data_IF_056878020423
#
_entry.id   IF_056878020423
#
_cell.length_a   1.000
_cell.length_b   1.000
_cell.length_c   1.000
_cell.angle_alpha   90.00
_cell.angle_beta   90.00
_cell.angle_gamma   90.00
#
_symmetry.space_group_name_H-M   'P 1'
#
loop_
_entity.id
_entity.type
_entity.pdbx_description
1 polymer ?
#
# COMPACT_ATOMS: atom_id res chain seq x y z
N UNK A 1 11.64 -0.46 -30.26
CA UNK A 1 12.46 -0.17 -29.00
C UNK A 1 12.18 0.44 -27.77
N UNK A 2 11.96 -0.34 -27.18
CA UNK A 2 11.82 0.82 -25.59
C UNK A 2 12.41 1.55 -25.11
N UNK A 3 12.15 2.85 -24.83
CA UNK A 3 12.93 4.21 -24.18
C UNK A 3 13.53 3.68 -23.19
N UNK A 4 14.79 4.13 -22.72
CA UNK A 4 15.48 3.39 -21.27
C UNK A 4 14.95 3.99 -20.27
N UNK A 5 13.56 5.03 -20.48
CA UNK A 5 12.98 5.60 -19.25
C UNK A 5 11.84 4.55 -19.07
N UNK A 6 11.28 3.63 -20.18
CA UNK A 6 9.94 3.12 -20.10
C UNK A 6 10.65 1.79 -19.38
N UNK A 7 12.28 1.22 -19.50
CA UNK A 7 12.67 -0.42 -19.17
C UNK A 7 13.40 0.89 -17.34
N UNK A 8 13.43 1.31 -17.13
CA UNK A 8 13.88 2.03 -15.85
C UNK A 8 12.19 2.09 -15.11
N UNK A 9 10.97 2.40 -15.38
CA UNK A 9 9.65 2.88 -14.53
C UNK A 9 9.49 1.12 -14.32
N UNK A 10 9.20 0.30 -15.57
CA UNK A 10 9.35 -1.01 -15.44
C UNK A 10 10.26 -1.43 -14.77
N UNK A 11 11.16 -1.62 -14.40
CA UNK A 11 12.09 -2.02 -13.51
C UNK A 11 11.68 -1.61 -12.00
N UNK A 12 11.45 -0.34 -11.61
CA UNK A 12 11.03 0.39 -10.35
C UNK A 12 10.03 -0.42 -9.97
N UNK A 13 8.72 -0.21 -10.83
CA UNK A 13 6.98 -1.23 -10.80
C UNK A 13 7.66 -2.26 -10.01
N UNK A 14 8.03 -3.20 -10.78
CA UNK A 14 8.76 -4.80 -10.30
C UNK A 14 9.36 -4.65 -8.86
N UNK A 15 10.44 -3.90 -8.71
CA UNK A 15 10.59 -3.96 -7.92
C UNK A 15 9.79 -3.21 -6.12
N UNK A 16 8.97 -2.66 -6.16
CA UNK A 16 7.75 -2.18 -6.05
C UNK A 16 6.49 -3.36 -5.16
N UNK A 17 6.29 -4.11 -6.28
CA UNK A 17 5.55 -5.07 -6.32
C UNK A 17 6.11 -6.15 -5.56
N UNK A 18 7.30 -6.49 -5.43
CA UNK A 18 7.81 -7.07 -4.73
C UNK A 18 8.45 -6.80 -3.38
N UNK A 19 7.96 -5.50 -2.63
CA UNK A 19 8.30 -4.36 -1.60
C UNK A 19 6.99 -4.61 -1.52
N UNK A 20 6.02 -4.90 -1.45
CA UNK A 20 4.32 -4.83 -1.67
C UNK A 20 4.32 -6.27 -0.79
N UNK A 21 4.56 -7.21 -1.82
CA UNK A 21 4.72 -9.03 -1.13
C UNK A 21 5.12 -9.02 0.10
N UNK A 22 6.61 -8.61 0.40
CA UNK A 22 7.31 -8.58 1.64
C UNK A 22 6.49 -8.08 2.69
N UNK A 23 6.09 -7.04 2.24
CA UNK A 23 5.28 -6.51 3.68
C UNK A 23 4.26 -7.20 3.84
N UNK A 24 3.51 -7.84 3.01
CA UNK A 24 1.94 -8.88 3.04
C UNK A 24 2.52 -9.83 3.89
N UNK A 25 3.64 -10.44 3.43
CA UNK A 25 4.38 -11.77 4.03
C UNK A 25 4.24 -11.29 5.82
N UNK A 26 5.13 -10.53 5.53
CA UNK A 26 5.64 -10.19 6.91
C UNK A 26 4.16 -9.45 8.01
N UNK A 27 3.31 -8.70 7.21
CA UNK A 27 2.14 -8.97 7.77
C UNK A 27 1.45 -10.20 8.43
N UNK A 28 1.23 -10.79 7.15
CA UNK A 28 0.45 -12.19 7.92
C UNK A 28 1.35 -13.14 8.93
N UNK A 29 2.63 -12.70 8.95
CA UNK A 29 3.18 -13.86 10.10
C UNK A 29 3.33 -12.92 10.95
N UNK A 30 3.07 -11.99 11.57
CA UNK A 30 2.57 -10.62 12.86
C UNK A 30 1.31 -11.33 13.23
N UNK A 31 0.51 -10.58 12.38
CA UNK A 31 -1.03 -11.72 12.61
C UNK A 31 -0.96 -12.94 13.37
N UNK A 32 -0.51 -14.09 12.10
CA UNK A 32 -0.48 -15.44 12.77
C UNK A 32 -0.02 -15.64 14.41
N UNK A 33 1.16 -15.17 14.17
CA UNK A 33 2.20 -14.76 16.02
C UNK A 33 0.88 -14.15 17.12
N UNK A 34 0.36 -13.27 16.42
CA UNK A 34 -0.87 -12.64 17.38
C UNK A 34 -1.93 -13.74 17.85
N UNK A 35 -2.69 -14.46 16.50
CA UNK A 35 -3.48 -15.29 16.76
C UNK A 35 -3.24 -16.31 17.52
N UNK A 36 -1.57 -16.78 17.14
CA UNK A 36 -1.31 -18.32 18.18
C UNK A 36 -0.95 -17.59 19.45
N UNK A 37 -0.70 -16.34 19.81
CA UNK A 37 -0.25 -15.53 21.26
C UNK A 37 -1.33 -16.47 22.14
N UNK A 38 -2.43 -16.94 22.22
CA UNK A 38 -2.95 -17.77 23.50
C UNK A 38 -2.47 -19.11 23.44
N UNK A 39 -1.74 -19.96 22.59
CA UNK A 39 -1.14 -21.36 22.59
C UNK A 39 0.30 -21.22 22.80
N UNK A 40 1.09 -19.60 22.52
CA UNK A 40 2.40 -19.64 22.29
C UNK A 40 2.76 -18.69 22.62
N UNK A 41 3.32 -17.76 23.57
CA UNK A 41 3.17 -16.36 24.12
C UNK A 41 4.00 -15.31 23.29
N UNK A 42 3.05 -14.35 22.67
CA UNK A 42 4.07 -13.40 22.14
C UNK A 42 4.50 -12.39 23.00
N UNK A 43 5.48 -12.77 22.87
CA UNK A 43 6.39 -11.52 24.33
C UNK A 43 6.32 -10.35 23.48
N UNK A 44 5.80 -9.28 24.27
CA UNK A 44 5.76 -7.68 23.94
C UNK A 44 6.67 -7.52 23.36
N UNK A 45 7.92 -7.22 24.08
CA UNK A 45 9.26 -6.54 23.13
C UNK A 45 9.30 -7.09 21.90
N UNK A 46 9.12 -8.64 21.64
CA UNK A 46 9.40 -8.98 20.05
C UNK A 46 7.95 -8.26 19.21
N UNK A 47 6.81 -8.53 20.08
CA UNK A 47 5.49 -7.74 19.16
C UNK A 47 5.76 -6.39 18.66
N UNK A 48 6.62 -5.46 19.61
CA UNK A 48 7.06 -4.25 19.33
C UNK A 48 8.24 -3.70 17.90
N UNK A 49 8.84 -4.67 18.42
CA UNK A 49 9.95 -5.20 17.34
C UNK A 49 9.26 -5.56 16.19
N UNK A 50 8.93 -6.36 15.56
CA UNK A 50 8.21 -6.67 14.86
C UNK A 50 7.25 -5.81 13.97
N UNK A 51 6.47 -5.32 14.71
CA UNK A 51 5.73 -3.79 14.46
C UNK A 51 6.72 -2.41 13.98
N UNK A 52 7.65 -2.09 14.08
CA UNK A 52 8.76 -1.06 14.08
C UNK A 52 9.35 -2.10 12.81
N UNK A 53 9.37 -3.47 12.28
CA UNK A 53 9.64 -3.29 11.20
C UNK A 53 8.59 -3.70 10.01
N UNK A 54 8.00 -3.59 10.24
CA UNK A 54 6.64 -3.61 9.54
C UNK A 54 6.23 -2.29 9.02
N UNK A 55 6.18 -1.39 9.84
CA UNK A 55 6.24 -0.14 9.65
C UNK A 55 7.23 0.69 9.51
N UNK A 56 8.78 0.48 9.55
CA UNK A 56 9.87 1.03 8.55
C UNK A 56 9.84 0.34 7.30
N UNK A 57 9.33 -1.28 6.40
CA UNK A 57 9.39 -1.28 5.34
C UNK A 57 8.00 -0.66 4.76
N UNK A 58 6.97 -0.14 5.43
CA UNK A 58 6.39 0.92 4.70
C UNK A 58 6.70 2.04 4.24
N UNK A 59 7.44 2.21 5.32
CA UNK A 59 8.23 3.45 5.26
C UNK A 59 9.24 3.77 3.91
N UNK A 60 9.58 2.52 3.44
CA UNK A 60 10.62 2.87 2.57
C UNK A 60 10.08 2.09 1.40
N UNK A 61 9.05 1.42 1.15
CA UNK A 61 8.39 1.73 -0.10
C UNK A 61 7.79 3.34 -0.54
N UNK A 62 6.85 3.82 0.85
CA UNK A 62 6.74 5.19 0.35
C UNK A 62 7.49 6.30 -0.36
N UNK A 63 8.66 6.19 0.51
CA UNK A 63 9.71 6.97 -0.13
C UNK A 63 10.00 6.06 -1.47
N UNK A 64 10.10 4.83 -1.83
CA UNK A 64 10.90 4.44 -2.75
C UNK A 64 9.92 5.00 -3.92
N UNK A 65 8.80 5.05 -3.64
CA UNK A 65 7.29 5.41 -4.65
C UNK A 65 7.54 6.85 -4.82
N UNK A 66 7.89 7.64 -3.97
CA UNK A 66 8.13 9.62 -3.97
C UNK A 66 9.80 9.45 -5.06
N UNK A 67 10.61 8.51 -4.75
CA UNK A 67 11.55 8.92 -5.55
C UNK A 67 12.08 7.80 -7.32
N UNK A 68 11.09 7.22 -7.13
CA UNK A 68 10.42 6.89 -8.52
C UNK A 68 9.48 7.56 -9.80
N UNK A 69 9.16 8.60 -8.91
CA UNK A 69 8.68 10.09 -9.86
C UNK A 69 7.09 9.22 -10.08
N UNK A 70 6.61 8.50 -9.67
CA UNK A 70 5.05 7.51 -9.73
C UNK A 70 4.01 8.23 -9.31
N UNK A 71 4.67 9.40 -8.35
CA UNK A 71 3.98 10.06 -7.49
C UNK A 71 3.25 11.54 -8.44
N UNK A 72 4.45 11.53 -9.54
CA UNK A 72 4.74 13.30 -10.51
C UNK A 72 3.47 13.19 -11.37
N UNK A 73 2.82 11.98 -11.48
CA UNK A 73 1.96 12.14 -12.65
C UNK A 73 0.62 11.69 -12.33
N UNK A 74 0.69 11.78 -11.16
CA UNK A 74 -0.74 12.12 -10.33
C UNK A 74 -1.26 13.82 -10.35
N UNK A 75 -0.59 14.51 -11.01
CA UNK A 75 -0.22 16.07 -10.27
C UNK A 75 -0.47 16.90 -11.77
N UNK A 76 -1.11 16.62 -12.78
CA UNK A 76 -1.10 17.21 -14.13
C UNK A 76 -2.58 16.72 -14.72
N UNK A 77 -3.62 17.03 -13.95
CA UNK A 77 -5.18 18.04 -14.42
C UNK A 77 -5.06 19.70 -14.33
N UNK A 78 -4.63 20.22 -14.59
CA UNK A 78 -5.11 21.57 -15.35
C UNK A 78 -5.15 21.33 -16.78
N UNK A 79 -6.40 22.00 -16.78
CA UNK A 79 -7.21 22.36 -18.60
C UNK A 79 -6.04 22.48 -19.24
N UNK A 80 -6.10 21.91 -20.27
CA UNK A 80 -6.82 22.63 -21.91
C UNK A 80 -6.00 21.89 -22.90
N UNK A 81 -7.16 21.39 -23.59
CA UNK A 81 -7.31 21.99 -25.24
C UNK A 81 -6.33 20.49 -25.98
N UNK A 82 -6.89 19.59 -26.86
CA UNK A 82 -6.55 19.74 -28.09
C UNK A 82 -5.00 18.67 -28.66
N UNK A 83 -5.50 17.00 -28.54
CA UNK A 83 -4.91 16.86 -29.89
C UNK A 83 -5.24 14.83 -29.77
N UNK A 84 -6.29 14.63 -30.71
CA UNK A 84 -6.34 13.40 -31.51
C UNK A 84 -6.02 12.58 -31.21
N UNK A 85 -6.54 10.74 -30.70
CA UNK A 85 -5.94 9.67 -31.53
C UNK A 85 -5.31 8.59 -30.70
N UNK A 86 -4.27 8.78 -29.39
CA UNK A 86 -4.20 8.22 -29.32
C UNK A 86 -3.75 7.59 -27.75
N UNK A 87 -5.39 8.40 -26.79
CA UNK A 87 -5.63 8.23 -25.60
C UNK A 87 -6.54 6.60 -25.42
N UNK A 88 -7.17 5.77 -26.28
CA UNK A 88 -8.51 4.88 -26.21
C UNK A 88 -7.35 3.68 -25.10
N UNK A 89 -6.57 3.42 -25.07
CA UNK A 89 -5.96 2.69 -24.19
C UNK A 89 -5.36 2.82 -22.42
N UNK A 90 -5.15 4.36 -22.75
CA UNK A 90 -4.90 4.80 -21.11
C UNK A 90 -5.65 4.97 -20.51
N UNK A 91 -7.04 6.12 -20.61
CA UNK A 91 -7.58 6.04 -20.01
C UNK A 91 -8.80 5.28 -19.38
N UNK A 92 -8.95 3.85 -20.18
CA UNK A 92 -9.55 2.62 -19.18
C UNK A 92 -8.54 1.78 -18.53
N UNK A 93 -7.14 2.24 -18.81
CA UNK A 93 -6.18 1.60 -17.66
C UNK A 93 -5.87 2.28 -16.06
N UNK A 94 -6.02 3.91 -16.64
CA UNK A 94 -6.57 4.66 -15.84
C UNK A 94 -7.80 4.82 -14.59
N UNK A 95 -8.94 4.22 -15.37
CA UNK A 95 -10.10 4.00 -14.83
C UNK A 95 -10.38 2.29 -14.07
N UNK A 96 -9.71 1.85 -13.92
CA UNK A 96 -9.59 0.72 -13.32
C UNK A 96 -8.50 0.51 -12.08
N UNK A 97 -7.81 1.21 -12.27
CA UNK A 97 -6.62 1.75 -11.53
C UNK A 97 -7.11 2.69 -10.42
N UNK A 98 -8.19 3.95 -11.09
CA UNK A 98 -8.58 4.79 -9.75
C UNK A 98 -9.56 3.88 -8.83
N UNK A 99 -10.89 2.83 -9.56
CA UNK A 99 -11.50 1.96 -9.07
C UNK A 99 -10.53 0.82 -7.57
N UNK A 100 -9.67 0.57 -8.44
CA UNK A 100 -8.69 -0.47 -7.52
C UNK A 100 -8.57 0.77 -6.33
N UNK A 101 -7.74 1.44 -6.74
CA UNK A 101 -7.55 2.92 -5.77
C UNK A 101 -8.62 3.39 -4.64
N UNK A 102 -10.10 3.84 -4.94
CA UNK A 102 -11.38 4.16 -4.56
C UNK A 102 -11.49 2.51 -3.32
N UNK A 103 -11.32 1.67 -4.18
CA UNK A 103 -12.03 0.06 -3.41
C UNK A 103 -10.61 0.09 -2.22
N UNK A 104 -9.23 0.47 -2.28
CA UNK A 104 -8.07 0.45 -1.45
C UNK A 104 -8.60 1.46 -0.47
N UNK A 105 -9.39 2.75 -0.42
CA UNK A 105 -9.22 3.67 0.49
C UNK A 105 -10.69 3.37 1.31
N UNK A 106 -11.59 2.85 0.36
CA UNK A 106 -12.81 2.50 1.33
C UNK A 106 -12.27 1.11 2.29
N UNK A 107 -11.68 0.43 1.94
CA UNK A 107 -11.47 -0.72 3.23
C UNK A 107 -10.29 -0.67 4.05
N UNK A 108 -9.35 0.47 3.66
CA UNK A 108 -9.23 1.68 4.58
C UNK A 108 -9.53 1.96 5.83
N UNK A 109 -10.75 2.69 5.32
CA UNK A 109 -11.18 3.41 6.06
C UNK A 109 -12.50 2.18 7.05
N UNK A 110 -12.78 1.32 6.76
CA UNK A 110 -13.71 -0.15 7.29
C UNK A 110 -12.49 -0.39 8.10
N UNK A 111 -11.47 -0.28 7.74
CA UNK A 111 -10.57 -1.31 8.59
C UNK A 111 -10.28 -0.56 9.80
N UNK A 112 -9.70 0.57 9.72
CA UNK A 112 -9.54 1.55 10.74
C UNK A 112 -10.81 1.67 11.59
N UNK A 113 -12.23 2.08 11.37
CA UNK A 113 -13.36 1.85 11.86
C UNK A 113 -13.46 1.23 12.76
N UNK A 114 -13.34 0.16 12.59
CA UNK A 114 -13.31 -1.68 12.89
C UNK A 114 -12.19 -1.30 14.13
N UNK A 115 -10.88 -1.53 13.97
CA UNK A 115 -10.29 -1.36 14.97
C UNK A 115 -10.26 0.21 15.99
N UNK A 116 -10.70 1.43 15.53
CA UNK A 116 -11.38 2.13 16.21
C UNK A 116 -12.33 1.18 17.12
N UNK A 117 -13.50 0.82 16.62
CA UNK A 117 -14.61 0.41 17.48
C UNK A 117 -14.35 -0.87 18.20
N UNK A 118 -12.79 -1.60 17.78
CA UNK A 118 -12.49 -2.92 18.46
C UNK A 118 -11.58 -2.30 19.94
N UNK A 119 -11.01 -0.79 19.91
CA UNK A 119 -10.37 -0.20 21.39
C UNK A 119 -11.31 -0.01 22.12
N UNK A 120 -12.79 0.65 21.72
CA UNK A 120 -13.42 1.45 22.22
C UNK A 120 -14.34 0.31 23.34
N UNK A 121 -14.09 -1.19 22.35
CA UNK A 121 -14.83 -1.95 23.08
C UNK A 121 -13.90 -2.54 24.47
N UNK A 122 -13.04 -2.54 24.34
CA UNK A 122 -11.75 -2.66 25.28
C UNK A 122 -11.55 -1.79 26.68
N UNK A 123 -12.27 -0.83 26.58
CA UNK A 123 -12.40 0.42 27.36
C UNK A 123 -13.68 0.21 28.60
N UNK A 124 -14.74 -0.56 28.24
CA UNK A 124 -15.43 -0.57 29.19
C UNK A 124 -15.20 -1.44 30.23
N UNK A 125 -15.15 -1.25 31.48
CA UNK A 125 -14.93 -1.97 32.98
C UNK A 125 -16.18 -2.52 32.99
N UNK A 126 -16.06 -3.91 33.36
CA UNK A 126 -16.81 -4.59 34.29
C UNK A 126 -17.56 -4.28 35.53
#
# INVERSE_FOLDING_TARGET
MSSKAQQEYRSAFITLISQLSTIEQKGQEFFDKIEKAAWTPYEPNAAQVDLEQLMSAMHTLETHVKTCGLLSITGTSSEDTDTSQQGRNLATRTAETVRSLDTYFQEKNRLVTNIRAAVSTVDRPI
#
